data_IF_586389021431
#
_entry.id   IF_586389021431
#
_cell.length_a   1.000
_cell.length_b   1.000
_cell.length_c   1.000
_cell.angle_alpha   90.00
_cell.angle_beta   90.00
_cell.angle_gamma   90.00
#
_symmetry.space_group_name_H-M   'P 1'
#
loop_
_entity.id
_entity.type
_entity.pdbx_description
1 polymer ?
#
# COMPACT_ATOMS: atom_id res chain seq x y z
N UNK A 1 5.90 -17.42 3.23
CA UNK A 1 4.89 -18.28 2.46
C UNK A 1 4.59 -19.42 2.83
N UNK A 2 3.33 -19.78 3.34
CA UNK A 2 3.42 -21.27 3.61
C UNK A 2 3.87 -22.45 2.77
N UNK A 3 4.90 -23.45 3.35
CA UNK A 3 5.37 -24.49 2.64
C UNK A 3 6.79 -24.16 1.48
N UNK A 4 7.33 -23.15 1.18
CA UNK A 4 8.43 -22.33 1.28
C UNK A 4 9.37 -22.49 2.24
N UNK A 5 9.62 -22.39 3.49
CA UNK A 5 10.32 -22.18 4.34
C UNK A 5 11.02 -20.95 4.38
N UNK A 6 12.20 -20.62 4.83
CA UNK A 6 13.12 -19.14 4.81
C UNK A 6 13.69 -18.89 3.40
N UNK A 7 13.01 -18.30 2.61
CA UNK A 7 13.30 -17.65 1.55
C UNK A 7 13.36 -16.36 0.97
N UNK A 8 14.26 -15.66 -0.17
CA UNK A 8 13.90 -14.13 -0.53
C UNK A 8 12.29 -13.91 -1.30
N UNK A 9 12.12 -13.21 -0.91
CA UNK A 9 10.88 -12.58 -1.87
C UNK A 9 11.48 -13.03 -3.65
N UNK A 10 12.49 -12.94 -3.77
CA UNK A 10 13.28 -12.62 -5.31
C UNK A 10 12.87 -14.26 -5.75
N UNK A 11 13.63 -15.19 -4.54
CA UNK A 11 13.73 -16.41 -4.82
C UNK A 11 12.16 -17.30 -4.61
N UNK A 12 11.66 -17.07 -3.97
CA UNK A 12 9.87 -17.36 -4.21
C UNK A 12 9.09 -16.66 -5.42
N UNK A 13 9.57 -15.77 -5.71
CA UNK A 13 9.35 -15.27 -7.36
C UNK A 13 9.22 -15.77 -8.45
N UNK A 14 10.65 -16.20 -8.25
CA UNK A 14 11.02 -17.51 -9.39
C UNK A 14 10.76 -18.57 -9.60
N UNK A 15 10.69 -19.19 -7.98
CA UNK A 15 9.98 -20.81 -7.93
C UNK A 15 8.50 -21.01 -8.71
N UNK A 16 8.09 -19.63 -8.25
CA UNK A 16 6.56 -19.55 -8.76
C UNK A 16 6.77 -19.27 -10.10
N UNK A 17 7.24 -18.53 -10.75
CA UNK A 17 7.74 -18.37 -12.21
C UNK A 17 7.81 -20.41 -13.04
N UNK A 18 8.87 -20.55 -12.14
CA UNK A 18 9.53 -22.10 -12.61
C UNK A 18 8.21 -22.83 -12.68
N UNK A 19 7.45 -22.58 -11.55
CA UNK A 19 6.25 -23.99 -11.63
C UNK A 19 5.87 -23.67 -12.40
N UNK A 20 4.71 -22.52 -13.05
CA UNK A 20 4.12 -22.09 -14.33
C UNK A 20 4.42 -22.53 -15.59
N UNK A 21 5.98 -22.61 -15.73
CA UNK A 21 6.63 -22.99 -16.75
C UNK A 21 6.50 -25.10 -16.58
N UNK A 22 6.75 -25.17 -15.93
CA UNK A 22 6.68 -26.74 -15.67
C UNK A 22 5.19 -27.26 -15.71
N UNK A 23 4.17 -26.70 -15.85
CA UNK A 23 2.64 -26.76 -15.65
C UNK A 23 2.46 -26.72 -17.46
N UNK A 24 3.32 -25.56 -17.81
CA UNK A 24 3.19 -25.58 -19.96
C UNK A 24 2.30 -24.26 -19.51
N UNK A 25 2.13 -23.61 -18.89
CA UNK A 25 1.44 -22.15 -19.12
C UNK A 25 2.60 -21.15 -19.92
N UNK A 26 1.45 -21.06 -21.19
CA UNK A 26 2.36 -19.75 -21.70
C UNK A 26 2.13 -18.48 -21.24
N UNK A 27 3.32 -17.79 -21.22
CA UNK A 27 3.46 -17.00 -20.64
C UNK A 27 4.42 -15.64 -21.42
N UNK A 28 4.10 -14.51 -21.53
CA UNK A 28 4.28 -13.34 -22.90
C UNK A 28 4.48 -12.05 -21.97
N UNK A 29 6.08 -11.25 -22.37
CA UNK A 29 6.21 -10.09 -21.76
C UNK A 29 5.57 -8.79 -22.33
N UNK A 30 4.21 -8.43 -22.37
CA UNK A 30 3.61 -7.29 -22.78
C UNK A 30 3.12 -6.61 -21.60
N UNK A 31 3.01 -5.15 -22.03
CA UNK A 31 2.14 -4.09 -21.00
C UNK A 31 0.79 -3.89 -21.93
N UNK A 32 -0.13 -4.74 -21.16
CA UNK A 32 -1.67 -4.79 -21.19
C UNK A 32 -2.05 -3.06 -21.30
N UNK A 33 -2.60 -2.96 -22.13
CA UNK A 33 -3.08 -1.40 -22.52
C UNK A 33 -4.56 -1.43 -22.21
N UNK A 34 -5.09 -2.20 -22.47
CA UNK A 34 -6.95 -2.30 -22.54
C UNK A 34 -7.35 -3.52 -22.55
N UNK A 35 -8.48 -4.48 -22.22
CA UNK A 35 -9.37 -5.47 -22.17
C UNK A 35 -10.46 -4.90 -22.72
N UNK A 36 -11.00 -5.55 -23.80
CA UNK A 36 -12.30 -4.69 -24.95
C UNK A 36 -13.56 -6.37 -24.39
N UNK A 37 -14.41 -6.13 -24.29
CA UNK A 37 -15.69 -7.23 -24.44
C UNK A 37 -16.00 -6.84 -25.21
N UNK A 38 -16.84 -7.58 -26.17
CA UNK A 38 -17.32 -8.10 -27.00
C UNK A 38 -19.21 -8.36 -26.77
N UNK A 39 -19.89 -8.10 -28.13
CA UNK A 39 -21.47 -8.49 -27.75
C UNK A 39 -21.55 -10.19 -27.28
N UNK A 40 -20.55 -10.75 -27.79
CA UNK A 40 -20.42 -12.47 -27.26
C UNK A 40 -20.47 -12.80 -25.86
N UNK A 41 -19.84 -11.83 -25.30
CA UNK A 41 -18.60 -11.77 -24.00
C UNK A 41 -17.35 -12.41 -24.38
N UNK A 42 -16.75 -12.08 -25.23
CA UNK A 42 -15.47 -12.59 -25.60
C UNK A 42 -14.63 -11.22 -24.77
N UNK A 43 -13.27 -11.42 -24.41
CA UNK A 43 -12.35 -11.04 -24.06
C UNK A 43 -11.13 -10.46 -24.64
N UNK A 44 -10.96 -9.38 -25.41
CA UNK A 44 -9.65 -9.07 -26.16
C UNK A 44 -9.16 -8.50 -25.08
N UNK A 45 -7.67 -9.26 -25.01
CA UNK A 45 -6.83 -8.53 -24.06
C UNK A 45 -5.68 -7.88 -24.93
N UNK A 46 -5.26 -6.17 -25.29
CA UNK A 46 -4.94 -5.55 -25.93
C UNK A 46 -3.50 -5.02 -25.56
N UNK A 47 -2.10 -5.29 -25.94
CA UNK A 47 -0.96 -4.84 -25.31
C UNK A 47 -0.42 -2.69 -26.15
N UNK A 48 0.52 -2.59 -25.39
CA UNK A 48 1.17 -1.37 -26.27
C UNK A 48 1.72 -1.46 -27.47
N UNK A 49 2.18 -2.57 -27.73
CA UNK A 49 2.95 -3.09 -29.20
C UNK A 49 1.57 -3.50 -30.06
N UNK A 50 1.10 -2.69 -30.86
CA UNK A 50 0.21 -3.04 -31.86
C UNK A 50 -0.28 -4.93 -31.89
N UNK A 51 1.11 -5.36 -32.16
CA UNK A 51 0.91 -6.39 -32.78
C UNK A 51 0.79 -7.32 -32.23
N UNK A 52 0.40 -7.59 -30.78
CA UNK A 52 -0.15 -8.97 -29.87
C UNK A 52 -1.77 -8.46 -29.05
N UNK A 53 -2.41 -9.06 -29.59
CA UNK A 53 -3.48 -9.61 -28.87
C UNK A 53 -3.61 -10.88 -28.46
N UNK A 54 -4.84 -11.10 -27.03
CA UNK A 54 -5.16 -12.70 -27.25
C UNK A 54 -6.30 -12.67 -26.66
N UNK A 55 -7.19 -13.55 -26.85
CA UNK A 55 -8.71 -13.67 -26.65
C UNK A 55 -9.00 -15.01 -25.73
N UNK A 56 -10.08 -14.18 -24.84
CA UNK A 56 -10.35 -15.07 -24.17
C UNK A 56 -11.91 -15.04 -22.88
N UNK A 57 -12.50 -16.03 -22.75
CA UNK A 57 -13.61 -16.17 -22.13
C UNK A 57 -13.55 -15.52 -20.47
N UNK A 58 -12.64 -15.41 -19.89
CA UNK A 58 -12.34 -15.14 -18.67
C UNK A 58 -10.80 -14.77 -18.81
N UNK A 59 -10.84 -13.19 -17.94
CA UNK A 59 -9.17 -12.58 -17.61
C UNK A 59 -9.38 -12.48 -16.28
N UNK A 60 -8.24 -12.99 -15.81
CA UNK A 60 -7.97 -12.52 -14.28
C UNK A 60 -6.99 -10.98 -14.19
N UNK A 61 -7.30 -10.18 -13.82
CA UNK A 61 -6.61 -8.99 -13.61
C UNK A 61 -5.51 -9.15 -12.15
N UNK A 62 -4.47 -9.22 -12.14
CA UNK A 62 -3.42 -9.17 -11.07
C UNK A 62 -2.73 -8.12 -11.18
N UNK A 63 -2.85 -6.95 -11.47
CA UNK A 63 -2.27 -5.81 -11.64
C UNK A 63 -1.43 -4.80 -10.91
N UNK A 64 -2.12 -5.74 -9.37
CA UNK A 64 -1.43 -4.76 -8.03
C UNK A 64 -2.60 -3.09 -7.98
N UNK A 65 -1.79 -2.77 -7.05
CA UNK A 65 -2.14 -1.71 -6.58
C UNK A 65 -1.10 -0.38 -6.49
N UNK A 66 -1.84 0.89 -6.66
CA UNK A 66 -0.87 2.23 -6.21
C UNK A 66 -1.00 2.58 -4.83
N UNK A 67 -0.68 3.47 -4.04
CA UNK A 67 -0.77 4.06 -2.99
C UNK A 67 -1.24 5.38 -3.56
N UNK A 68 -2.21 5.35 -3.11
CA UNK A 68 -3.10 7.15 -3.38
C UNK A 68 -2.53 8.43 -2.54
N UNK A 69 -1.90 9.39 -3.79
CA UNK A 69 -1.60 10.41 -2.59
C UNK A 69 -2.80 11.03 -2.64
N UNK A 70 -2.52 12.15 -1.35
CA UNK A 70 -3.52 12.94 -0.51
C UNK A 70 -3.66 14.48 -1.46
N UNK A 71 -2.78 14.77 -2.47
CA UNK A 71 -2.72 15.75 -3.42
C UNK A 71 -2.66 17.38 -2.43
N UNK A 72 -1.72 17.27 -1.17
CA UNK A 72 -1.71 18.09 -0.34
C UNK A 72 -0.26 19.13 -0.58
N UNK A 73 -0.38 20.11 -0.35
CA UNK A 73 1.32 20.87 -0.75
C UNK A 73 2.22 20.10 0.32
N UNK A 74 3.37 19.70 -0.20
CA UNK A 74 5.06 19.14 0.19
C UNK A 74 4.80 17.83 0.13
N UNK A 75 3.62 17.23 -0.37
CA UNK A 75 3.43 15.65 -0.61
C UNK A 75 4.54 14.75 -1.28
N UNK A 76 4.90 15.69 -2.88
CA UNK A 76 5.19 15.03 -3.88
C UNK A 76 7.04 15.48 -3.19
N UNK A 77 7.17 16.27 -2.37
CA UNK A 77 8.72 16.46 -1.76
C UNK A 77 9.12 15.84 -0.84
N UNK A 78 8.51 15.13 -0.29
CA UNK A 78 8.72 14.32 0.95
C UNK A 78 8.63 12.69 0.45
N UNK A 79 8.32 12.36 -0.03
CA UNK A 79 8.04 10.56 -0.45
C UNK A 79 9.81 9.61 -0.55
N UNK A 80 9.46 8.90 -0.41
CA UNK A 80 10.87 8.22 0.28
C UNK A 80 11.51 8.96 0.54
N UNK A 81 11.22 10.41 1.58
CA UNK A 81 12.60 11.40 2.55
C UNK A 81 11.33 12.02 4.01
N UNK A 82 10.71 10.84 4.18
CA UNK A 82 9.89 11.06 5.58
C UNK A 82 8.62 10.62 5.16
N UNK A 83 7.63 10.31 3.78
CA UNK A 83 6.54 9.58 3.44
C UNK A 83 6.69 8.40 3.64
N UNK A 84 5.85 7.48 3.50
CA UNK A 84 5.99 6.32 3.58
C UNK A 84 4.62 5.11 3.55
N UNK A 85 4.46 4.83 2.54
CA UNK A 85 3.42 4.02 2.04
C UNK A 85 3.62 2.14 2.56
N UNK A 86 4.32 1.66 3.57
CA UNK A 86 4.89 0.98 3.51
C UNK A 86 5.64 0.58 5.71
N UNK A 87 4.74 1.00 6.33
CA UNK A 87 5.32 0.68 7.42
C UNK A 87 6.24 -0.46 8.03
N UNK A 88 5.67 -1.90 7.11
CA UNK A 88 6.83 -2.84 7.69
C UNK A 88 8.31 -2.43 6.58
N UNK A 89 8.50 -1.84 5.68
CA UNK A 89 9.35 -1.82 4.91
C UNK A 89 10.57 -0.61 5.51
N UNK A 90 9.63 0.31 6.35
CA UNK A 90 10.40 1.53 6.39
C UNK A 90 10.27 1.79 8.17
N UNK A 91 9.34 1.08 8.84
CA UNK A 91 9.49 1.23 9.99
C UNK A 91 10.87 0.89 11.07
N UNK A 92 11.82 0.31 10.81
CA UNK A 92 12.44 0.29 11.31
C UNK A 92 13.58 1.62 11.15
N UNK A 93 13.13 2.72 9.90
CA UNK A 93 13.77 4.00 10.52
C UNK A 93 12.83 5.08 10.90
N UNK A 94 11.94 3.90 11.75
CA UNK A 94 11.11 5.04 12.78
C UNK A 94 11.24 5.05 13.74
N UNK A 95 11.97 3.80 14.67
CA UNK A 95 12.97 3.67 15.95
C UNK A 95 13.11 5.01 16.58
N UNK A 96 12.76 5.39 17.66
CA UNK A 96 12.54 6.42 18.59
C UNK A 96 11.92 7.71 17.94
N UNK A 97 11.20 7.94 17.30
CA UNK A 97 10.75 9.14 16.10
C UNK A 97 9.47 9.21 16.96
N UNK A 98 8.39 10.47 16.57
CA UNK A 98 7.35 10.36 16.52
C UNK A 98 6.45 10.32 15.00
N UNK A 99 5.73 9.50 14.56
CA UNK A 99 5.32 8.92 13.26
C UNK A 99 3.88 9.45 13.16
N UNK A 100 3.21 10.18 12.17
CA UNK A 100 1.97 10.39 12.09
C UNK A 100 1.58 9.14 10.65
N UNK A 101 0.53 8.56 11.07
CA UNK A 101 -0.35 7.67 10.26
C UNK A 101 -1.58 8.40 9.94
N UNK A 102 -1.42 8.21 8.74
CA UNK A 102 -2.81 8.89 7.71
C UNK A 102 -3.87 8.09 7.49
N UNK A 103 -5.18 7.92 7.71
CA UNK A 103 -6.25 6.74 7.31
C UNK A 103 -6.63 6.07 8.51
N UNK A 104 -7.97 5.66 8.38
CA UNK A 104 -8.87 5.03 9.64
C UNK A 104 -8.98 3.39 9.15
N UNK A 105 -9.02 2.67 7.70
CA UNK A 105 -9.16 1.44 7.29
C UNK A 105 -7.84 0.50 8.42
N UNK A 106 -8.43 -0.28 7.97
CA UNK A 106 -7.59 -1.65 8.39
C UNK A 106 -6.09 -1.77 8.26
N UNK A 107 -5.70 -1.51 6.93
CA UNK A 107 -3.92 -1.06 7.04
C UNK A 107 -3.65 -0.05 7.72
N UNK A 108 -4.15 0.99 7.80
CA UNK A 108 -3.58 1.81 8.85
C UNK A 108 -3.95 2.26 10.38
N UNK A 109 -4.47 0.82 10.55
CA UNK A 109 -4.50 0.86 12.22
C UNK A 109 -3.76 -0.61 12.56
N UNK A 110 -3.37 -1.57 11.60
CA UNK A 110 -2.61 -2.33 11.57
C UNK A 110 -0.90 -1.98 11.60
N UNK A 111 -0.83 -1.00 11.06
CA UNK A 111 0.72 -0.48 10.70
C UNK A 111 0.82 0.57 11.88
N UNK A 112 -0.09 1.19 12.42
CA UNK A 112 -0.33 2.01 13.77
C UNK A 112 -0.09 1.31 14.54
N UNK A 113 -0.55 0.03 14.93
CA UNK A 113 -0.12 -0.65 15.88
C UNK A 113 1.24 -1.66 15.75
N UNK A 114 1.98 -1.64 14.33
CA UNK A 114 3.00 -1.90 14.52
C UNK A 114 3.92 -1.37 14.36
N UNK A 115 3.93 0.30 14.37
CA UNK A 115 4.75 0.96 14.76
C UNK A 115 4.87 1.54 15.70
N UNK A 116 3.49 1.59 16.77
CA UNK A 116 3.76 1.97 18.05
C UNK A 116 4.37 0.83 18.91
N UNK A 117 5.35 -0.29 18.20
CA UNK A 117 6.55 -1.08 18.83
C UNK A 117 7.26 -0.59 18.72
N UNK A 118 8.09 0.54 17.84
CA UNK A 118 9.23 0.68 17.57
C UNK A 118 9.19 2.48 17.72
N UNK A 119 8.51 3.07 16.99
CA UNK A 119 8.17 4.56 17.78
C UNK A 119 8.09 4.98 18.78
N UNK A 120 8.76 6.49 18.91
CA UNK A 120 8.63 6.58 20.52
C UNK A 120 6.88 7.21 20.20
N UNK A 121 6.00 7.98 19.37
CA UNK A 121 4.74 8.18 19.62
C UNK A 121 4.48 8.03 18.31
N UNK A 122 3.10 7.57 17.89
CA UNK A 122 2.08 6.96 17.13
C UNK A 122 1.18 8.20 17.17
N UNK A 123 0.36 9.34 15.84
CA UNK A 123 -0.33 9.87 15.55
C UNK A 123 -1.10 9.30 14.64
N UNK A 124 -2.33 8.88 14.87
CA UNK A 124 -3.37 8.22 13.99
C UNK A 124 -4.56 9.52 13.66
N UNK A 125 -4.20 9.97 12.24
CA UNK A 125 -5.32 11.11 11.98
C UNK A 125 -6.44 10.68 10.72
N UNK A 126 -7.06 10.50 11.15
CA UNK A 126 -8.45 10.16 10.54
C UNK A 126 -9.54 11.06 9.90
N UNK A 127 -9.98 11.54 9.15
CA UNK A 127 -10.81 12.66 8.54
C UNK A 127 -12.46 12.46 8.98
N UNK A 128 -12.62 11.44 9.14
CA UNK A 128 -13.62 10.98 10.02
C UNK A 128 -13.76 10.02 11.37
N UNK A 129 -13.87 8.91 11.34
CA UNK A 129 -13.90 7.71 12.54
C UNK A 129 -12.98 6.75 11.71
N UNK A 130 -12.67 5.97 12.76
CA UNK A 130 -11.75 4.68 12.74
C UNK A 130 -12.96 3.69 11.62
N UNK A 131 -12.62 2.70 10.45
CA UNK A 131 -13.53 1.82 10.17
C UNK A 131 -12.67 0.96 9.71
N UNK A 132 -11.96 0.87 10.71
CA UNK A 132 -11.18 -0.92 10.86
C UNK A 132 -11.70 -1.57 11.61
N UNK A 133 -11.43 -2.85 11.71
CA UNK A 133 -11.93 -4.05 12.38
C UNK A 133 -11.98 -3.64 14.36
N UNK A 134 -12.75 -4.19 15.00
CA UNK A 134 -13.43 -3.20 16.08
C UNK A 134 -12.44 -3.77 17.33
N UNK A 135 -11.88 -4.83 17.20
CA UNK A 135 -10.91 -5.70 17.74
C UNK A 135 -9.42 -4.94 17.45
N UNK A 136 -9.24 -4.36 16.04
CA UNK A 136 -7.77 -3.94 15.87
C UNK A 136 -8.04 -2.23 16.58
N UNK A 137 -8.91 -1.44 16.32
CA UNK A 137 -8.95 -0.42 17.08
C UNK A 137 -9.32 -0.34 18.58
N UNK A 138 -9.78 -1.43 19.17
CA UNK A 138 -9.58 -1.61 20.51
C UNK A 138 -8.24 -1.56 21.00
N UNK A 139 -7.15 -2.54 20.27
CA UNK A 139 -5.89 -2.77 20.75
C UNK A 139 -5.12 -1.47 20.73
N UNK A 140 -5.67 -0.52 19.09
CA UNK A 140 -4.95 0.52 18.90
C UNK A 140 -5.39 1.56 19.76
N UNK A 141 -5.83 1.68 20.30
CA UNK A 141 -6.44 2.95 21.60
C UNK A 141 -6.33 2.05 23.37
N UNK A 142 -5.92 1.16 23.08
CA UNK A 142 -4.62 0.62 24.69
C UNK A 142 -3.77 0.62 24.44
N UNK A 143 -2.99 1.23 23.23
CA UNK A 143 -1.46 1.46 23.05
C UNK A 143 -1.05 3.10 24.00
N UNK A 144 -0.34 2.84 24.95
CA UNK A 144 0.10 3.82 25.91
C UNK A 144 0.75 4.95 24.99
N UNK A 145 1.49 5.22 23.89
CA UNK A 145 1.93 5.82 23.13
C UNK A 145 1.13 5.91 21.65
N UNK A 146 -0.31 5.84 21.49
CA UNK A 146 -0.64 6.32 20.15
C UNK A 146 -1.98 7.35 20.90
N UNK A 147 -1.56 8.19 19.82
CA UNK A 147 -2.85 9.17 19.51
C UNK A 147 -3.70 8.79 18.70
N UNK A 148 -5.04 8.95 18.92
CA UNK A 148 -6.00 9.08 17.42
C UNK A 148 -6.75 10.41 17.62
N UNK A 149 -7.21 10.95 16.38
CA UNK A 149 -7.41 12.39 15.84
C UNK A 149 -8.56 12.08 15.21
N UNK A 150 -9.35 11.61 15.35
CA UNK A 150 -10.85 11.31 14.65
C UNK A 150 -11.47 13.13 14.30
N UNK A 151 -11.57 13.48 13.02
CA UNK A 151 -12.24 14.71 12.30
C UNK A 151 -11.05 15.12 12.00
N UNK A 152 -9.62 15.02 11.90
CA UNK A 152 -8.70 16.00 11.57
C UNK A 152 -7.96 15.27 9.78
N UNK A 153 -7.68 15.97 9.22
CA UNK A 153 -7.05 16.18 8.03
C UNK A 153 -5.75 16.75 7.69
N UNK A 154 -4.59 16.31 7.18
CA UNK A 154 -3.55 16.62 6.26
C UNK A 154 -3.82 17.96 5.69
N UNK A 155 -3.16 19.09 6.19
CA UNK A 155 -2.98 20.31 4.96
C UNK A 155 -2.25 20.60 4.45
N UNK A 156 -0.77 20.21 4.82
CA UNK A 156 0.63 20.69 4.39
C UNK A 156 1.42 19.81 5.09
N UNK A 157 2.33 18.99 4.50
CA UNK A 157 3.69 18.15 4.70
C UNK A 157 4.74 19.74 5.01
N UNK A 158 5.52 19.84 5.85
CA UNK A 158 6.68 20.81 5.63
C UNK A 158 7.64 20.05 6.42
N UNK A 159 9.06 20.65 5.33
CA UNK A 159 10.31 20.57 6.33
C UNK A 159 11.86 20.82 5.07
N UNK A 160 12.78 20.64 4.84
CA UNK A 160 13.91 21.22 4.11
C UNK A 160 14.00 19.94 3.06
N UNK A 161 15.27 19.50 3.14
CA UNK A 161 15.46 18.00 2.59
C UNK A 161 15.11 16.34 3.02
N UNK A 162 14.28 16.85 4.18
CA UNK A 162 13.49 15.90 4.70
C UNK A 162 12.30 16.46 5.34
N UNK A 163 10.93 15.30 5.29
CA UNK A 163 9.81 16.02 6.22
C UNK A 163 10.34 16.32 7.57
N UNK A 164 9.93 17.48 8.17
CA UNK A 164 9.89 17.62 9.63
C UNK A 164 8.33 17.41 10.19
N UNK A 165 7.36 17.55 9.48
CA UNK A 165 6.13 17.25 10.36
C UNK A 165 4.90 17.81 9.15
N UNK A 166 4.14 17.49 9.94
CA UNK A 166 2.55 17.68 9.26
C UNK A 166 1.95 18.34 9.87
N UNK A 167 1.01 19.29 9.11
CA UNK A 167 0.21 20.43 9.39
C UNK A 167 -1.22 19.64 9.45
N UNK A 168 -2.05 19.06 10.46
CA UNK A 168 -3.14 18.77 10.52
C UNK A 168 -4.05 19.87 10.48
N UNK A 169 -5.68 19.96 9.93
CA UNK A 169 -6.53 20.93 10.40
C UNK A 169 -7.89 19.85 10.83
N UNK A 170 -8.56 20.54 11.24
CA UNK A 170 -10.18 19.85 11.93
C UNK A 170 -10.56 19.96 10.81
N UNK A 171 -11.46 19.37 10.47
CA UNK A 171 -12.83 18.67 9.21
C UNK A 171 -14.14 19.68 9.63
#
# INVERSE_FOLDING_TARGET
>A
YPGAGTVSGAQLAIQMFQHTQELNVPFDYNTVREVRVDESGVKTVCCEEDEFTCTAHAVLLCTGTDSRTLGVPGEGNYIGNGISFCAICDGPACRDKDVVVLGGGNSAVEEAIYLAGIARSVTVAVRSYLKADPIACEKLRSLGNVTVLEGWEVSEFYGDTRLRGVRLKEK
#
